data_IF_910985954195
#
_entry.id   IF_910985954195
#
_cell.length_a   1.000
_cell.length_b   1.000
_cell.length_c   1.000
_cell.angle_alpha   90.00
_cell.angle_beta   90.00
_cell.angle_gamma   90.00
#
_symmetry.space_group_name_H-M   'P 1'
#
loop_
_entity.id
_entity.type
_entity.pdbx_description
1 polymer ?
#
# COMPACT_ATOMS: atom_id res chain seq x y z
N UNK A 1 26.04 7.86 -5.50
CA UNK A 1 24.45 9.09 -5.65
C UNK A 1 23.69 8.21 -5.42
N UNK A 2 23.11 7.97 -4.23
CA UNK A 2 21.90 7.42 -3.15
C UNK A 2 20.97 8.13 -3.97
N UNK A 3 19.72 7.36 -4.33
CA UNK A 3 18.38 7.53 -4.94
C UNK A 3 17.54 8.71 -3.85
N UNK A 4 17.46 10.04 -3.63
CA UNK A 4 16.39 10.51 -2.80
C UNK A 4 14.85 9.58 -2.57
N UNK A 5 14.35 8.81 -3.51
CA UNK A 5 13.55 7.62 -3.47
C UNK A 5 13.52 6.34 -2.71
N UNK A 6 14.83 6.55 -1.77
CA UNK A 6 15.30 5.05 -1.28
C UNK A 6 14.62 4.99 0.13
N UNK A 7 13.21 4.36 0.26
CA UNK A 7 12.64 4.36 1.29
C UNK A 7 13.12 2.99 2.14
N UNK A 8 13.53 2.66 3.22
CA UNK A 8 14.41 1.23 3.99
C UNK A 8 12.44 0.55 4.40
N UNK A 9 12.24 -0.29 3.72
CA UNK A 9 11.15 -1.56 3.86
C UNK A 9 11.44 -1.79 4.92
N UNK A 10 10.99 -2.13 6.28
CA UNK A 10 10.35 -2.63 7.11
C UNK A 10 9.99 -4.24 6.69
N UNK A 11 10.35 -5.31 6.87
CA UNK A 11 10.22 -6.56 6.52
C UNK A 11 8.90 -7.11 7.44
N UNK A 12 7.87 -7.32 6.88
CA UNK A 12 6.33 -8.02 7.75
C UNK A 12 6.45 -9.07 7.52
N UNK A 13 6.18 -9.93 9.11
CA UNK A 13 6.32 -11.37 8.93
C UNK A 13 4.84 -11.94 7.88
N UNK A 14 5.29 -12.49 7.17
CA UNK A 14 4.89 -13.20 6.12
C UNK A 14 3.51 -14.10 6.72
N UNK A 15 3.37 -14.52 7.63
CA UNK A 15 2.60 -15.55 7.86
C UNK A 15 1.30 -14.54 9.01
N UNK A 16 1.96 -13.56 9.76
CA UNK A 16 0.97 -12.90 9.94
C UNK A 16 0.03 -11.75 9.19
N UNK A 17 0.98 -11.33 7.96
CA UNK A 17 0.87 -10.67 6.90
C UNK A 17 -0.68 -11.06 6.49
N UNK A 18 -0.68 -12.78 5.60
CA UNK A 18 -1.08 -13.76 4.97
C UNK A 18 -2.98 -13.52 5.94
N UNK A 19 -2.59 -14.33 7.67
CA UNK A 19 -3.34 -14.10 7.92
C UNK A 19 -4.34 -12.82 8.30
N UNK A 20 -3.63 -11.25 8.06
CA UNK A 20 -4.89 -10.47 8.25
C UNK A 20 -5.01 -9.61 6.89
N UNK A 21 -4.74 -10.45 5.88
CA UNK A 21 -4.85 -10.38 4.43
C UNK A 21 -6.20 -11.29 4.02
N UNK A 22 -5.69 -12.46 4.73
CA UNK A 22 -6.89 -13.65 4.37
C UNK A 22 -8.27 -13.02 5.54
N UNK A 23 -8.31 -12.70 6.13
CA UNK A 23 -9.43 -12.16 7.49
C UNK A 23 -9.64 -10.37 6.77
N UNK A 24 -9.24 -9.70 6.32
CA UNK A 24 -9.39 -8.66 5.13
C UNK A 24 -9.99 -8.90 4.50
N UNK A 25 -9.60 -10.22 3.57
CA UNK A 25 -10.69 -10.36 2.03
C UNK A 25 -11.68 -11.20 2.44
N UNK A 26 -11.45 -11.96 3.70
CA UNK A 26 -12.11 -13.39 3.41
C UNK A 26 -13.57 -13.22 4.88
N UNK A 27 -13.57 -11.95 5.54
CA UNK A 27 -14.60 -11.51 6.46
C UNK A 27 -15.13 -9.95 6.40
N UNK A 28 -16.13 -10.38 5.92
CA UNK A 28 -17.27 -9.03 5.68
C UNK A 28 -17.39 -8.35 4.46
N UNK A 29 -18.62 -8.72 4.24
CA UNK A 29 -19.01 -7.64 2.62
C UNK A 29 -18.82 -6.00 3.08
N UNK A 30 -18.35 -5.95 4.45
CA UNK A 30 -18.57 -4.60 4.98
C UNK A 30 -17.36 -3.85 4.73
N UNK A 31 -16.27 -4.44 4.76
CA UNK A 31 -14.91 -3.68 4.51
C UNK A 31 -14.68 -3.60 3.46
N UNK A 32 -15.25 -2.31 3.24
CA UNK A 32 -14.80 -1.26 1.68
C UNK A 32 -13.57 -1.64 1.50
N UNK A 33 -12.98 -2.57 0.28
CA UNK A 33 -12.07 -2.58 0.14
C UNK A 33 -11.83 -1.77 -0.98
N UNK A 34 -11.85 -0.86 -1.30
CA UNK A 34 -11.74 0.21 -2.49
C UNK A 34 -10.46 -0.13 -3.42
N UNK A 35 -10.83 -1.00 -4.46
CA UNK A 35 -10.30 -0.74 -5.18
C UNK A 35 -9.98 0.55 -5.88
N UNK A 36 -8.85 1.29 -5.54
CA UNK A 36 -8.86 2.75 -6.26
C UNK A 36 -7.89 2.93 -7.64
N UNK A 37 -8.19 3.74 -8.91
CA UNK A 37 -7.52 3.87 -9.71
C UNK A 37 -6.27 4.93 -9.31
N UNK A 38 -5.32 5.34 -9.95
CA UNK A 38 -4.31 6.10 -9.61
C UNK A 38 -4.58 7.65 -8.83
N UNK A 39 -5.97 8.41 -9.79
CA UNK A 39 -6.51 9.32 -9.35
C UNK A 39 -7.33 9.20 -8.20
N UNK A 40 -7.83 8.85 -7.98
CA UNK A 40 -8.87 8.10 -7.02
C UNK A 40 -7.93 7.75 -5.47
N UNK A 41 -6.43 7.15 -5.96
CA UNK A 41 -5.55 6.95 -4.48
C UNK A 41 -5.17 8.06 -3.86
N UNK A 42 -4.67 9.14 -5.28
CA UNK A 42 -4.15 10.73 -4.68
C UNK A 42 -5.08 11.43 -4.16
N UNK A 43 -6.16 11.62 -4.84
CA UNK A 43 -7.54 11.82 -4.29
C UNK A 43 -7.81 11.73 -2.63
N UNK A 44 -7.90 10.67 -2.20
CA UNK A 44 -8.06 9.91 -0.70
C UNK A 44 -6.42 9.98 0.05
N UNK A 45 -5.35 10.40 -0.34
CA UNK A 45 -4.26 10.94 0.11
C UNK A 45 -4.50 12.20 0.31
N UNK A 46 -5.13 13.17 -0.09
CA UNK A 46 -4.86 14.69 0.00
C UNK A 46 -6.02 14.57 1.00
N UNK A 47 -7.22 14.48 1.05
CA UNK A 47 -8.61 14.52 1.93
C UNK A 47 -8.41 13.83 3.33
N UNK A 48 -7.55 12.97 3.84
CA UNK A 48 -6.88 12.50 4.78
C UNK A 48 -8.37 11.12 5.29
N UNK A 49 -8.79 10.66 4.20
CA UNK A 49 -9.79 9.79 3.95
C UNK A 49 -8.77 8.30 4.69
N UNK A 50 -7.66 8.01 3.90
CA UNK A 50 -7.10 7.13 4.10
C UNK A 50 -6.20 6.82 5.42
N UNK A 51 -7.21 5.61 5.70
CA UNK A 51 -6.02 4.84 7.08
C UNK A 51 -5.11 4.13 6.59
N UNK A 52 -4.30 3.62 6.13
CA UNK A 52 -3.42 2.78 5.52
C UNK A 52 -3.64 2.38 3.82
N UNK A 53 -2.60 1.81 3.23
CA UNK A 53 -2.38 1.02 1.85
C UNK A 53 -1.40 0.28 1.99
N UNK A 54 -2.24 -1.17 1.19
CA UNK A 54 -1.81 -2.47 0.98
C UNK A 54 -1.36 -2.17 -0.63
N UNK A 55 -0.05 -2.47 -1.12
CA UNK A 55 0.79 -2.40 -2.19
C UNK A 55 0.97 -3.66 -2.39
N UNK A 56 0.75 -4.04 -3.47
CA UNK A 56 1.28 -5.73 -4.48
C UNK A 56 2.56 -5.27 -4.95
N UNK A 57 3.52 -5.82 -5.00
CA UNK A 57 4.56 -5.62 -6.55
C UNK A 57 4.41 -6.39 -7.40
N UNK A 58 3.83 -5.54 -8.18
CA UNK A 58 3.61 -6.36 -10.09
C UNK A 58 4.80 -5.43 -10.97
N UNK A 59 4.41 -5.72 -11.96
CA UNK A 59 4.85 -4.46 -13.07
C UNK A 59 3.98 -3.45 -13.48
N UNK A 60 3.02 -3.43 -12.74
CA UNK A 60 2.42 -2.35 -13.28
C UNK A 60 2.71 -1.58 -12.01
N UNK A 61 2.64 -1.94 -10.82
CA UNK A 61 3.25 -1.64 -9.41
C UNK A 61 4.27 -0.54 -10.03
N UNK A 62 5.53 -1.50 -10.56
CA UNK A 62 6.80 -0.83 -10.46
C UNK A 62 7.03 -0.14 -11.77
N UNK A 63 6.20 0.43 -12.80
CA UNK A 63 5.96 1.12 -13.46
C UNK A 63 5.23 2.37 -13.33
N UNK A 64 4.00 2.10 -12.68
CA UNK A 64 3.17 3.23 -12.46
C UNK A 64 3.13 4.02 -10.50
N UNK A 65 3.17 2.76 -10.07
CA UNK A 65 2.59 3.23 -9.03
C UNK A 65 4.28 2.88 -7.63
N UNK A 66 5.23 3.15 -8.16
CA UNK A 66 6.70 3.62 -6.75
C UNK A 66 6.15 4.18 -6.22
N UNK A 67 5.81 5.42 -6.89
CA UNK A 67 5.78 7.18 -6.17
C UNK A 67 4.68 7.10 -4.96
N UNK A 68 3.93 6.05 -4.70
CA UNK A 68 2.78 5.96 -3.57
C UNK A 68 2.94 5.59 -2.42
N UNK A 69 4.41 4.67 -2.10
CA UNK A 69 4.63 4.36 -0.64
C UNK A 69 5.61 5.60 -0.18
N UNK A 70 6.05 6.50 -1.53
CA UNK A 70 7.19 7.38 -0.91
C UNK A 70 6.10 8.73 -0.86
N UNK A 71 4.54 8.94 -1.53
CA UNK A 71 3.52 10.27 -1.19
C UNK A 71 2.91 9.68 0.20
N UNK A 72 2.93 8.44 0.70
CA UNK A 72 2.40 8.23 1.99
C UNK A 72 3.36 7.83 3.14
N UNK A 73 4.49 7.91 2.88
CA UNK A 73 5.89 8.11 3.79
C UNK A 73 5.59 9.32 4.13
N UNK A 74 5.65 10.26 3.39
CA UNK A 74 5.80 11.89 3.55
C UNK A 74 4.40 12.49 4.55
N UNK A 75 3.34 11.80 4.14
CA UNK A 75 1.78 11.85 4.96
C UNK A 75 1.84 11.29 5.84
N UNK A 76 2.56 10.32 6.34
CA UNK A 76 2.50 9.55 7.58
C UNK A 76 1.33 8.74 7.77
N UNK A 77 1.22 8.06 6.00
CA UNK A 77 -0.13 6.86 6.39
C UNK A 77 0.86 5.70 6.25
N UNK A 78 0.51 5.08 7.10
CA UNK A 78 0.93 3.68 7.34
C UNK A 78 0.58 2.78 5.83
N UNK A 79 1.74 2.20 5.36
CA UNK A 79 1.42 1.27 4.11
C UNK A 79 2.39 0.08 4.54
N UNK A 80 1.98 -1.00 3.71
CA UNK A 80 2.63 -2.33 3.36
C UNK A 80 2.86 -2.73 2.29
N UNK A 81 4.17 -3.49 1.35
CA UNK A 81 4.48 -3.76 0.31
C UNK A 81 4.50 -5.08 0.07
N UNK A 82 3.94 -5.50 -0.14
CA UNK A 82 3.88 -7.38 -0.74
C UNK A 82 4.49 -7.58 -1.77
N UNK A 83 5.98 -8.24 -1.72
CA UNK A 83 6.54 -8.69 -2.54
C UNK A 83 6.45 -10.27 -3.21
N UNK A 84 6.33 -10.53 -4.24
CA UNK A 84 6.40 -12.19 -5.00
C UNK A 84 7.32 -12.40 -4.91
N UNK A 85 8.09 -13.44 -3.83
CA UNK A 85 9.27 -14.07 -4.27
C UNK A 85 8.93 -15.01 -5.52
#
# INVERSE_FOLDING_TARGET
MESPYSIELQSLDQAKSNVLLRNLLGSDKSLNIFLFNHDEIMDSMDHDHLRAIILIRTNEYEKFYKHIPIIASLKKIPFVLIERK
#
